data_IF_777921721389
#
_entry.id   IF_777921721389
#
_cell.length_a   1.000
_cell.length_b   1.000
_cell.length_c   1.000
_cell.angle_alpha   90.00
_cell.angle_beta   90.00
_cell.angle_gamma   90.00
#
_symmetry.space_group_name_H-M   'P 1'
#
loop_
_entity.id
_entity.type
_entity.pdbx_description
1 polymer ?
#
# COMPACT_ATOMS: atom_id res chain seq x y z
N UNK A 1 -19.21 9.97 -40.80
CA UNK A 1 -20.35 10.09 -39.70
C UNK A 1 -20.05 10.90 -38.54
N UNK A 2 -20.36 11.57 -37.80
CA UNK A 2 -19.44 12.25 -36.69
C UNK A 2 -20.41 10.85 -35.34
N UNK A 3 -19.32 10.34 -34.79
CA UNK A 3 -19.60 9.63 -33.36
C UNK A 3 -20.64 9.85 -32.41
N UNK A 4 -21.50 9.39 -32.37
CA UNK A 4 -22.35 9.91 -31.24
C UNK A 4 -21.50 10.66 -30.09
N UNK A 5 -21.93 11.26 -28.99
CA UNK A 5 -21.22 12.33 -28.17
C UNK A 5 -20.84 10.87 -26.86
N UNK A 6 -19.36 11.04 -25.91
CA UNK A 6 -19.39 9.66 -25.29
C UNK A 6 -20.12 10.27 -23.86
N UNK A 7 -21.24 9.48 -23.53
CA UNK A 7 -22.27 9.73 -22.32
C UNK A 7 -21.50 9.15 -21.13
N UNK A 8 -20.65 8.47 -21.00
CA UNK A 8 -19.96 7.67 -19.80
C UNK A 8 -19.61 8.94 -19.03
N UNK A 9 -18.48 9.84 -18.97
CA UNK A 9 -18.56 10.92 -17.99
C UNK A 9 -19.70 11.31 -17.31
N UNK A 10 -20.43 11.80 -18.55
CA UNK A 10 -21.71 12.66 -18.09
C UNK A 10 -22.80 11.63 -17.14
N UNK A 11 -23.07 10.71 -17.61
CA UNK A 11 -23.88 9.74 -16.70
C UNK A 11 -23.20 9.16 -15.32
N UNK A 12 -22.15 9.19 -15.04
CA UNK A 12 -21.46 8.82 -14.08
C UNK A 12 -21.19 10.16 -13.17
N UNK A 13 -20.83 11.50 -13.65
CA UNK A 13 -20.84 12.08 -12.96
C UNK A 13 -22.43 12.46 -12.39
N UNK A 14 -23.42 12.63 -13.21
CA UNK A 14 -24.58 12.43 -12.18
C UNK A 14 -25.21 11.81 -11.41
N UNK A 15 -24.07 10.30 -11.93
CA UNK A 15 -24.58 9.56 -10.51
C UNK A 15 -23.72 9.62 -8.87
N UNK A 16 -22.85 10.16 -9.61
CA UNK A 16 -21.17 10.63 -8.47
C UNK A 16 -22.32 11.95 -7.60
N UNK A 17 -23.08 13.13 -8.77
CA UNK A 17 -23.62 13.76 -7.62
C UNK A 17 -24.65 13.47 -6.40
N UNK A 18 -25.11 12.57 -7.03
CA UNK A 18 -26.50 11.87 -5.59
C UNK A 18 -25.55 11.11 -4.70
N UNK A 19 -24.77 9.99 -5.46
CA UNK A 19 -24.38 9.00 -4.91
C UNK A 19 -22.47 8.69 -4.42
N UNK A 20 -22.18 9.59 -4.40
CA UNK A 20 -20.88 9.92 -4.69
C UNK A 20 -20.71 9.88 -2.89
N UNK A 21 -19.42 9.39 -2.51
CA UNK A 21 -18.61 9.81 -1.48
C UNK A 21 -17.80 11.13 -1.38
N UNK A 22 -18.43 12.17 -0.75
CA UNK A 22 -18.19 13.90 -0.49
C UNK A 22 -17.55 13.83 0.43
N UNK A 23 -17.76 13.17 1.32
CA UNK A 23 -16.95 13.82 3.15
C UNK A 23 -15.58 13.17 3.17
N UNK A 24 -15.18 11.85 2.38
CA UNK A 24 -13.89 12.07 2.73
C UNK A 24 -12.76 12.71 3.32
N UNK A 25 -11.78 12.41 4.40
CA UNK A 25 -11.15 13.63 4.87
C UNK A 25 -10.12 14.25 3.72
N UNK A 26 -9.69 13.28 2.80
CA UNK A 26 -8.65 13.84 1.95
C UNK A 26 -9.30 14.84 1.01
N UNK A 27 -10.92 14.82 0.60
CA UNK A 27 -11.35 15.57 -0.17
C UNK A 27 -11.55 17.45 0.33
N UNK A 28 -11.38 17.71 1.93
CA UNK A 28 -11.80 18.65 2.69
C UNK A 28 -10.58 19.09 3.65
N UNK A 29 -10.00 20.33 3.50
CA UNK A 29 -9.44 20.72 1.95
C UNK A 29 -8.93 19.81 0.88
N UNK A 30 -9.38 20.11 -0.31
CA UNK A 30 -8.42 18.98 -1.39
C UNK A 30 -6.99 20.32 -2.05
N UNK A 31 -5.51 19.33 -1.59
CA UNK A 31 -4.58 19.53 -1.47
C UNK A 31 -3.63 18.77 -2.01
N UNK A 32 -2.82 18.95 -3.29
CA UNK A 32 -1.60 17.96 -3.85
C UNK A 32 -1.45 17.39 -2.46
N UNK A 33 -0.69 17.45 -1.74
CA UNK A 33 -0.62 16.43 -0.48
C UNK A 33 -1.54 15.86 0.22
N UNK A 34 -2.16 16.36 0.45
CA UNK A 34 -3.55 15.73 0.86
C UNK A 34 -3.78 14.42 0.33
N UNK A 35 -4.37 14.71 -1.25
CA UNK A 35 -4.42 13.90 -1.70
C UNK A 35 -3.39 12.79 -2.41
N UNK A 36 -2.05 13.02 -2.62
CA UNK A 36 -1.38 12.32 -2.57
C UNK A 36 -0.99 11.06 -1.81
N UNK A 37 -1.27 11.57 -0.44
CA UNK A 37 -0.98 11.29 1.12
C UNK A 37 -2.20 10.06 1.22
N UNK A 38 -3.66 10.44 0.71
CA UNK A 38 -5.04 9.16 0.62
C UNK A 38 -4.45 7.87 -0.39
N UNK A 39 -3.98 8.73 -1.56
CA UNK A 39 -3.98 7.82 -2.84
C UNK A 39 -2.87 6.52 -2.28
N UNK A 40 -1.66 6.94 -1.88
CA UNK A 40 -0.86 6.27 -1.10
C UNK A 40 -1.39 5.27 -0.35
N UNK A 41 -2.30 5.63 0.69
CA UNK A 41 -2.82 4.95 1.73
C UNK A 41 -3.63 3.63 0.70
N UNK A 42 -4.61 4.43 -0.14
CA UNK A 42 -5.44 3.45 -0.79
C UNK A 42 -5.13 2.55 -1.60
N UNK A 43 -3.64 2.45 -2.04
CA UNK A 43 -3.18 1.36 -2.57
C UNK A 43 -3.28 0.12 -1.62
N UNK A 44 -4.39 -1.10 -2.44
CA UNK A 44 -4.79 -2.33 -1.93
C UNK A 44 -5.10 -2.39 -0.03
N UNK A 45 -5.75 -1.24 0.08
CA UNK A 45 -6.07 -0.35 1.47
C UNK A 45 -7.73 -0.67 1.38
N UNK A 46 -8.33 -0.24 2.07
CA UNK A 46 -9.64 -0.22 2.18
C UNK A 46 -10.00 1.13 3.10
N UNK A 47 -10.77 1.99 2.58
CA UNK A 47 -11.04 3.47 2.90
C UNK A 47 -11.11 3.33 3.82
N UNK A 48 -12.05 2.59 4.88
CA UNK A 48 -12.46 2.52 6.24
C UNK A 48 -11.32 2.43 6.66
N UNK A 49 -10.34 1.74 6.92
CA UNK A 49 -9.09 1.05 7.06
C UNK A 49 -8.26 2.86 6.86
N UNK A 50 -8.50 3.44 6.33
CA UNK A 50 -7.64 4.80 5.28
C UNK A 50 -7.39 5.78 6.45
N UNK A 51 -9.29 5.78 6.50
CA UNK A 51 -9.57 7.34 7.18
C UNK A 51 -8.62 7.62 8.78
N UNK A 52 -8.75 6.95 9.68
CA UNK A 52 -8.54 6.93 10.89
C UNK A 52 -7.04 7.33 10.75
N UNK A 53 -5.77 6.16 10.02
CA UNK A 53 -4.53 6.74 9.75
C UNK A 53 -3.89 8.02 9.10
N UNK A 54 -5.09 8.25 8.25
CA UNK A 54 -4.55 9.24 7.21
C UNK A 54 -5.03 10.70 8.22
N UNK A 55 -5.96 10.91 9.13
CA UNK A 55 -6.37 11.70 9.83
C UNK A 55 -4.92 12.05 11.07
N UNK A 56 -4.44 10.82 11.35
CA UNK A 56 -3.72 10.67 13.05
C UNK A 56 -2.05 11.13 11.77
N UNK A 57 -1.87 10.76 10.46
CA UNK A 57 -0.69 11.07 9.93
C UNK A 57 -0.45 12.52 9.83
N UNK A 58 -1.59 13.21 9.25
CA UNK A 58 -2.04 14.31 8.75
C UNK A 58 -1.50 15.14 10.13
N UNK A 59 -2.01 14.62 11.79
CA UNK A 59 -1.63 15.46 12.86
C UNK A 59 -0.34 15.46 13.20
N UNK A 60 0.41 14.19 12.81
CA UNK A 60 1.87 14.70 13.01
C UNK A 60 2.63 15.03 11.53
N UNK A 61 2.06 15.01 10.37
CA UNK A 61 2.97 15.64 9.79
C UNK A 61 1.55 16.41 9.16
N UNK A 62 1.88 17.46 9.06
CA UNK A 62 0.11 18.70 8.80
C UNK A 62 0.93 19.24 7.70
N UNK A 63 2.33 19.29 6.65
CA UNK A 63 2.90 19.29 5.45
C UNK A 63 3.63 18.57 4.43
N UNK A 64 3.94 18.66 3.83
CA UNK A 64 5.22 18.02 2.84
C UNK A 64 6.20 17.96 3.47
N UNK A 65 6.46 18.87 3.42
CA UNK A 65 7.95 19.66 4.08
C UNK A 65 8.24 18.91 5.41
N UNK A 66 7.21 19.25 7.03
CA UNK A 66 7.37 18.61 7.93
C UNK A 66 7.36 17.13 7.53
N UNK A 67 6.62 16.19 6.67
CA UNK A 67 7.10 14.99 6.29
C UNK A 67 8.34 14.47 5.93
N UNK A 68 9.16 15.04 5.24
CA UNK A 68 10.38 15.15 4.73
C UNK A 68 11.97 15.34 5.61
N UNK A 69 11.49 16.32 6.42
CA UNK A 69 11.75 16.48 7.56
C UNK A 69 11.89 15.05 8.57
N UNK A 70 10.79 14.78 8.33
CA UNK A 70 10.60 13.62 9.72
C UNK A 70 12.10 12.39 9.88
N UNK A 71 12.15 11.96 10.71
CA UNK A 71 12.55 10.95 10.69
C UNK A 71 12.16 9.58 10.30
N UNK A 72 13.05 8.30 10.00
CA UNK A 72 12.37 7.39 9.13
C UNK A 72 11.27 6.67 10.64
N UNK A 73 11.75 6.47 11.40
CA UNK A 73 11.32 6.12 12.64
C UNK A 73 9.66 6.11 12.91
N UNK A 74 9.56 7.62 12.54
CA UNK A 74 8.23 8.52 13.36
C UNK A 74 7.38 7.99 12.39
N UNK A 75 7.97 8.17 10.76
CA UNK A 75 7.06 8.25 9.76
C UNK A 75 6.64 6.50 9.67
N UNK A 76 7.54 5.77 9.93
CA UNK A 76 7.25 4.31 10.16
C UNK A 76 5.95 4.10 11.50
N UNK A 77 5.79 4.33 12.28
CA UNK A 77 5.59 4.42 13.32
C UNK A 77 4.61 4.61 12.92
N UNK A 78 3.59 5.77 12.35
CA UNK A 78 2.58 6.24 12.25
C UNK A 78 2.06 5.49 10.91
N UNK A 79 2.57 4.74 9.88
CA UNK A 79 2.55 3.87 9.12
C UNK A 79 2.23 2.44 9.93
N UNK A 80 2.77 2.17 10.91
CA UNK A 80 2.32 0.45 11.57
C UNK A 80 0.94 0.23 11.22
N UNK A 81 0.30 -1.29 10.76
CA UNK A 81 -0.39 -1.55 11.01
C UNK A 81 -1.09 -1.31 9.65
N UNK A 82 -1.16 -0.69 8.72
CA UNK A 82 -1.76 -0.06 7.53
C UNK A 82 -1.20 -1.42 6.32
N UNK A 83 -0.03 -2.04 6.35
CA UNK A 83 0.87 -3.05 5.76
C UNK A 83 1.42 -1.99 4.06
N UNK A 84 1.93 -3.34 3.51
CA UNK A 84 3.27 -2.58 2.41
C UNK A 84 4.00 -1.27 3.07
N UNK A 85 5.06 -1.68 3.60
CA UNK A 85 5.70 -0.98 3.95
C UNK A 85 6.51 0.24 3.25
N UNK A 86 6.43 -0.63 1.91
CA UNK A 86 7.50 0.45 0.85
C UNK A 86 6.76 1.05 0.66
N UNK A 87 5.41 1.71 0.79
CA UNK A 87 4.68 2.86 0.33
C UNK A 87 4.84 3.83 1.29
N UNK A 88 5.19 3.33 2.49
CA UNK A 88 5.42 4.47 3.40
C UNK A 88 7.15 5.22 3.22
N UNK A 89 7.90 4.30 3.23
CA UNK A 89 9.45 4.24 2.52
C UNK A 89 9.19 5.30 1.23
N UNK A 90 9.23 5.07 0.47
CA UNK A 90 8.42 5.99 -0.87
C UNK A 90 8.49 7.12 -0.84
N UNK A 91 6.56 6.99 -0.52
CA UNK A 91 6.23 8.43 0.21
C UNK A 91 7.12 9.37 1.08
N UNK A 92 8.02 9.12 2.10
CA UNK A 92 8.83 9.22 2.97
C UNK A 92 10.63 10.08 1.72
N UNK A 93 10.27 8.85 1.22
CA UNK A 93 11.59 9.68 -0.09
C UNK A 93 11.38 10.46 -1.17
N UNK A 94 10.28 10.43 -1.65
CA UNK A 94 9.69 11.23 -2.35
C UNK A 94 9.39 12.89 -1.98
N UNK A 95 8.67 12.65 -0.59
CA UNK A 95 8.70 14.05 0.24
C UNK A 95 10.12 14.86 0.45
N UNK A 96 11.08 14.24 0.87
CA UNK A 96 12.40 14.58 0.37
C UNK A 96 12.93 15.16 -0.53
N UNK A 97 12.41 14.48 -2.31
CA UNK A 97 12.65 15.04 -3.26
C UNK A 97 11.87 16.03 -3.51
N UNK A 98 10.95 16.51 -3.47
CA UNK A 98 9.87 17.36 -3.61
C UNK A 98 10.55 18.85 -2.90
N UNK A 99 11.20 18.35 -1.42
CA UNK A 99 11.65 19.75 -0.91
C UNK A 99 13.13 20.01 -1.62
N UNK A 100 13.70 19.07 -2.46
CA UNK A 100 15.45 18.91 -2.86
C UNK A 100 14.61 19.66 -4.38
N UNK A 101 14.01 19.44 -5.04
CA UNK A 101 13.59 19.75 -6.41
C UNK A 101 12.53 20.51 -6.96
N UNK A 102 11.66 20.91 -5.55
CA UNK A 102 10.39 21.25 -6.28
C UNK A 102 9.71 22.20 -5.49
N UNK A 103 10.43 22.96 -4.67
CA UNK A 103 10.46 23.93 -3.51
C UNK A 103 9.65 23.45 -2.42
N UNK A 104 9.68 21.91 -2.14
CA UNK A 104 9.03 21.91 -1.01
C UNK A 104 7.47 21.59 -0.72
N UNK A 105 7.15 21.42 -2.30
CA UNK A 105 5.27 21.01 -3.02
C UNK A 105 5.71 19.99 -3.91
N UNK A 106 4.37 19.19 -3.99
CA UNK A 106 4.64 18.65 -5.57
C UNK A 106 4.03 19.10 -6.87
N UNK A 107 4.99 18.53 -8.15
CA UNK A 107 5.27 19.68 -8.85
C UNK A 107 3.96 18.76 -9.94
N UNK A 108 3.33 20.40 -10.50
CA UNK A 108 2.02 20.09 -11.08
C UNK A 108 2.76 19.52 -12.78
N UNK A 109 3.44 18.36 -13.03
CA UNK A 109 3.92 18.12 -13.96
C UNK A 109 3.64 16.52 -13.78
N UNK A 110 3.40 15.33 -15.30
CA UNK A 110 3.57 14.60 -15.25
C UNK A 110 4.43 13.82 -15.19
N UNK A 111 5.50 14.21 -15.61
CA UNK A 111 6.42 13.19 -15.59
C UNK A 111 7.68 13.55 -14.49
N UNK A 112 7.79 14.30 -13.87
CA UNK A 112 8.26 14.88 -12.43
C UNK A 112 7.05 14.13 -11.32
N UNK A 113 6.16 14.00 -11.82
CA UNK A 113 5.34 13.37 -10.48
C UNK A 113 5.61 11.54 -10.63
N UNK A 114 5.64 11.35 -11.93
CA UNK A 114 5.90 10.03 -12.00
C UNK A 114 7.37 9.55 -11.98
N UNK A 115 7.93 10.45 -11.90
CA UNK A 115 10.02 10.00 -11.63
C UNK A 115 10.13 9.95 -9.57
N UNK A 116 8.44 10.21 -9.28
CA UNK A 116 9.12 10.78 -7.73
C UNK A 116 8.67 9.13 -7.54
N UNK A 117 9.70 8.28 -5.83
CA UNK A 117 9.46 7.13 -5.76
C UNK A 117 7.88 6.64 -5.23
N UNK A 118 7.40 5.87 -5.80
CA UNK A 118 6.14 4.95 -5.39
C UNK A 118 4.67 5.55 -6.08
N UNK A 119 5.25 7.11 -7.10
CA UNK A 119 4.10 7.02 -7.84
C UNK A 119 4.10 6.85 -9.20
N UNK A 120 3.25 5.75 -9.55
CA UNK A 120 2.85 5.13 -10.96
C UNK A 120 1.90 5.80 -11.82
N UNK A 121 2.03 5.72 -13.30
CA UNK A 121 1.32 6.24 -14.17
C UNK A 121 -0.18 7.25 -13.61
N UNK A 122 -1.09 5.64 -12.92
CA UNK A 122 -2.48 5.76 -12.24
C UNK A 122 -2.33 6.86 -11.19
N UNK A 123 -1.17 7.19 -9.97
CA UNK A 123 -0.74 7.92 -9.47
C UNK A 123 -1.34 8.80 -9.19
N UNK A 124 0.24 9.61 -10.22
CA UNK A 124 0.43 10.95 -11.00
C UNK A 124 -1.01 11.54 -11.71
N UNK A 125 -1.18 10.82 -12.96
CA UNK A 125 -2.96 10.84 -13.02
C UNK A 125 -3.86 11.21 -12.19
N UNK A 126 -4.08 10.35 -10.93
CA UNK A 126 -5.06 10.86 -9.69
C UNK A 126 -4.85 11.74 -9.15
N UNK A 127 -3.30 12.70 -9.00
CA UNK A 127 -2.98 13.58 -8.24
C UNK A 127 -2.93 14.83 -8.97
N UNK A 128 -3.03 14.65 -10.60
CA UNK A 128 -2.88 15.77 -11.28
C UNK A 128 -4.68 16.15 -11.31
N UNK A 129 -5.65 15.28 -11.43
CA UNK A 129 -6.84 14.93 -11.71
C UNK A 129 -7.26 15.85 -10.33
N UNK A 130 -7.08 15.38 -9.14
CA UNK A 130 -8.20 15.52 -8.33
C UNK A 130 -7.79 16.99 -7.42
N UNK A 131 -6.37 17.34 -7.68
CA UNK A 131 -5.34 18.31 -6.71
C UNK A 131 -5.78 19.52 -7.44
N UNK A 132 -5.46 19.48 -9.03
CA UNK A 132 -5.73 20.43 -10.06
C UNK A 132 -7.00 20.61 -10.86
N UNK A 133 -7.25 19.45 -10.85
CA UNK A 133 -8.35 19.67 -12.04
C UNK A 133 -7.88 18.77 -13.64
N UNK A 134 -6.82 18.67 -13.42
CA UNK A 134 -6.07 18.49 -14.69
C UNK A 134 -6.39 17.32 -15.62
N UNK A 135 -7.21 17.43 -17.32
CA UNK A 135 -7.18 15.87 -17.15
C UNK A 135 -6.12 14.69 -17.48
N UNK A 136 -6.38 14.01 -16.75
CA UNK A 136 -4.93 13.19 -16.79
C UNK A 136 -6.28 11.32 -16.46
N UNK A 137 -6.15 10.48 -17.14
CA UNK A 137 -6.21 9.08 -16.75
C UNK A 137 -5.91 8.77 -15.38
N UNK A 138 -6.87 8.36 -15.30
CA UNK A 138 -6.47 6.91 -13.82
C UNK A 138 -6.74 5.57 -14.17
N UNK A 139 -6.28 4.40 -13.79
CA UNK A 139 -6.38 2.85 -14.06
C UNK A 139 -5.88 2.41 -13.16
N UNK A 140 -6.84 2.32 -11.47
CA UNK A 140 -6.76 1.63 -10.86
C UNK A 140 -7.39 0.38 -11.18
N UNK A 141 -7.32 -0.70 -9.94
CA UNK A 141 -8.22 -2.12 -9.74
C UNK A 141 -9.97 -1.75 -10.43
N UNK A 142 -10.09 -0.38 -9.53
CA UNK A 142 -11.73 -0.63 -9.91
C UNK A 142 -11.70 0.27 -11.18
N UNK A 143 -11.19 1.24 -11.63
CA UNK A 143 -11.45 1.72 -13.34
C UNK A 143 -11.04 0.46 -13.91
N UNK A 144 -9.85 -0.76 -14.01
CA UNK A 144 -9.78 -1.53 -14.48
C UNK A 144 -11.12 -2.47 -14.56
N UNK A 145 -11.92 -2.68 -13.81
CA UNK A 145 -12.47 -3.55 -14.09
C UNK A 145 -14.36 -3.06 -14.52
N UNK A 146 -14.39 -1.43 -14.28
CA UNK A 146 -15.28 -1.07 -14.52
C UNK A 146 -15.47 -1.10 -16.72
N UNK A 147 -13.74 0.23 -16.77
CA UNK A 147 -13.57 -0.63 -18.48
C UNK A 147 -13.71 -1.79 -19.18
N UNK A 148 -13.09 -2.55 -18.04
CA UNK A 148 -13.43 -3.78 -18.83
C UNK A 148 -14.59 -4.49 -19.40
N UNK A 149 -15.27 -4.40 -17.76
CA UNK A 149 -16.68 -4.47 -18.11
C UNK A 149 -17.66 -3.70 -18.75
N UNK A 150 -17.59 -2.65 -19.02
CA UNK A 150 -18.42 -1.66 -19.65
C UNK A 150 -18.37 -1.59 -21.42
N UNK A 151 -16.99 -1.88 -21.39
CA UNK A 151 -16.21 -2.37 -23.25
C UNK A 151 -15.96 -3.70 -23.46
N UNK A 152 -16.18 -4.49 -22.44
CA UNK A 152 -16.06 -5.85 -23.25
C UNK A 152 -14.53 -6.57 -23.36
N UNK A 153 -13.56 -6.04 -22.78
CA UNK A 153 -12.04 -6.05 -23.20
C UNK A 153 -11.96 -7.37 -21.98
N UNK A 154 -11.98 -8.83 -22.92
CA UNK A 154 -11.24 -9.74 -22.31
C UNK A 154 -9.70 -9.79 -22.12
N UNK A 155 -9.18 -10.70 -21.47
CA UNK A 155 -7.81 -10.72 -20.97
C UNK A 155 -7.79 -10.20 -19.46
N UNK A 156 -6.02 -11.00 -18.94
CA UNK A 156 -5.76 -10.12 -17.56
C UNK A 156 -5.05 -8.77 -17.83
N UNK A 157 -6.08 -7.80 -17.28
CA UNK A 157 -5.95 -6.38 -17.21
C UNK A 157 -4.33 -6.18 -16.93
N UNK A 158 -3.57 -6.96 -15.94
CA UNK A 158 -2.17 -7.11 -15.75
C UNK A 158 -1.15 -7.43 -16.82
N UNK A 159 -1.70 -7.57 -17.88
CA UNK A 159 -0.32 -7.86 -19.42
C UNK A 159 -1.12 -6.98 -19.98
N UNK A 160 0.30 -6.04 -20.50
CA UNK A 160 0.75 -5.12 -21.43
C UNK A 160 -0.40 -5.19 -22.64
N UNK A 161 -0.77 -6.34 -22.98
CA UNK A 161 -1.76 -6.38 -24.55
C UNK A 161 -3.17 -5.90 -24.17
N UNK A 162 -3.68 -6.16 -22.67
CA UNK A 162 -4.89 -5.90 -22.02
C UNK A 162 -5.14 -4.62 -21.89
N UNK A 163 -3.56 -4.15 -20.99
CA UNK A 163 -3.67 -2.50 -20.38
C UNK A 163 -3.74 -1.57 -21.27
N UNK A 164 -2.89 -1.52 -22.40
CA UNK A 164 -2.78 -0.61 -23.46
C UNK A 164 -3.79 -0.02 -23.80
N UNK A 165 -4.71 -0.73 -24.40
CA UNK A 165 -5.73 -1.01 -24.55
C UNK A 165 -7.29 -0.05 -23.52
N UNK A 166 -7.05 -0.23 -22.34
CA UNK A 166 -7.50 0.15 -21.38
C UNK A 166 -7.05 1.59 -20.91
N UNK A 167 -5.80 2.06 -21.24
CA UNK A 167 -5.28 3.63 -21.17
C UNK A 167 -6.37 4.36 -22.33
N UNK A 168 -6.03 3.91 -23.48
CA UNK A 168 -6.38 4.62 -24.32
C UNK A 168 -8.05 4.74 -23.97
N UNK A 169 -8.86 3.82 -23.50
CA UNK A 169 -10.41 4.22 -23.68
C UNK A 169 -10.41 4.77 -22.22
N UNK A 170 -9.65 4.92 -21.23
CA UNK A 170 -9.48 5.95 -20.20
C UNK A 170 -9.41 7.22 -20.44
N UNK A 171 -8.39 7.53 -21.42
CA UNK A 171 -8.05 8.99 -21.91
C UNK A 171 -9.15 9.02 -23.03
N UNK A 172 -9.69 8.33 -23.79
CA UNK A 172 -10.87 9.04 -24.83
C UNK A 172 -11.92 9.25 -23.10
N UNK A 173 -12.34 8.97 -22.58
CA UNK A 173 -13.10 8.97 -21.52
C UNK A 173 -13.00 10.76 -20.80
N UNK A 174 -11.35 10.93 -20.64
CA UNK A 174 -10.98 12.13 -20.25
C UNK A 174 -11.65 13.45 -20.87
N UNK A 175 -11.33 13.18 -22.25
CA UNK A 175 -11.42 14.42 -22.91
C UNK A 175 -12.98 14.51 -23.34
N UNK A 176 -14.00 13.39 -22.65
CA UNK A 176 -15.85 13.94 -22.67
C UNK A 176 -16.07 14.45 -21.70
N UNK A 177 -15.02 14.91 -20.60
CA UNK A 177 -15.54 15.20 -18.96
C UNK A 177 -15.80 16.44 -19.18
N UNK A 178 -16.46 17.42 -18.33
CA UNK A 178 -17.05 18.44 -18.64
C UNK A 178 -15.60 19.26 -17.90
N UNK A 179 -15.24 20.53 -18.50
CA UNK A 179 -14.70 21.70 -18.14
C UNK A 179 -14.68 21.45 -16.55
N UNK A 180 -13.66 22.05 -15.56
CA UNK A 180 -13.84 21.75 -13.67
C UNK A 180 -14.75 20.73 -12.83
N UNK A 181 -14.71 19.63 -14.01
CA UNK A 181 -15.48 18.30 -13.27
C UNK A 181 -14.59 17.03 -13.41
N UNK A 182 -13.16 17.66 -13.48
CA UNK A 182 -11.90 16.69 -13.51
C UNK A 182 -12.09 15.39 -12.40
N UNK A 183 -11.38 16.21 -11.00
CA UNK A 183 -11.42 15.73 -10.06
C UNK A 183 -12.89 15.32 -9.42
N UNK A 184 -14.47 15.07 -9.80
CA UNK A 184 -15.15 14.77 -9.57
C UNK A 184 -15.44 13.65 -10.06
N UNK A 185 -15.29 13.73 -11.73
CA UNK A 185 -14.68 12.69 -12.31
C UNK A 185 -13.70 11.46 -12.39
N UNK A 186 -12.86 11.78 -11.84
CA UNK A 186 -11.62 10.52 -10.72
C UNK A 186 -12.33 10.21 -9.84
N UNK A 187 -12.93 10.63 -8.87
CA UNK A 187 -13.77 10.42 -7.65
C UNK A 187 -14.52 9.63 -8.03
N UNK A 188 -15.19 9.66 -8.84
CA UNK A 188 -17.00 8.84 -9.59
C UNK A 188 -16.32 7.61 -10.06
N UNK A 189 -15.67 7.64 -10.51
CA UNK A 189 -14.64 6.64 -11.28
C UNK A 189 -14.11 5.47 -10.23
N UNK A 190 -13.53 5.80 -9.04
CA UNK A 190 -13.16 4.97 -8.02
C UNK A 190 -14.17 4.39 -7.40
N UNK A 191 -15.51 5.60 -7.09
CA UNK A 191 -16.67 5.38 -5.94
C UNK A 191 -17.62 4.16 -6.82
N UNK A 192 -17.57 4.47 -8.09
CA UNK A 192 -18.35 3.70 -8.67
C UNK A 192 -18.08 2.16 -8.59
N UNK A 193 -16.51 1.64 -9.51
CA UNK A 193 -15.85 0.61 -8.71
C UNK A 193 -16.35 -0.08 -8.03
N UNK A 194 -15.88 0.94 -6.41
CA UNK A 194 -15.81 0.56 -5.25
C UNK A 194 -17.28 0.04 -4.53
N UNK A 195 -18.32 0.70 -4.88
CA UNK A 195 -19.59 0.20 -4.36
C UNK A 195 -21.01 0.00 -5.28
N UNK A 196 -20.67 0.13 -6.81
CA UNK A 196 -21.37 -0.05 -7.54
C UNK A 196 -21.55 -1.19 -8.43
N UNK A 197 -19.92 -0.96 -8.79
CA UNK A 197 -19.58 -2.19 -10.21
C UNK A 197 -18.59 -2.86 -9.44
N UNK A 198 -19.01 -3.61 -8.40
CA UNK A 198 -18.00 -4.48 -7.29
C UNK A 198 -17.71 -5.33 -8.32
N UNK A 199 -16.25 -5.86 -7.24
CA UNK A 199 -15.72 -7.37 -8.05
C UNK A 199 -16.91 -8.74 -7.98
N UNK A 200 -17.62 -9.06 -6.37
CA UNK A 200 -18.65 -10.06 -6.73
C UNK A 200 -19.77 -9.05 -6.70
N UNK A 201 -20.91 -9.44 -6.79
CA UNK A 201 -22.37 -9.34 -6.65
C UNK A 201 -22.44 -7.78 -7.56
N UNK A 202 -21.96 -7.78 -8.31
CA UNK A 202 -22.41 -5.56 -8.66
C UNK A 202 -23.52 -5.52 -8.80
N UNK A 203 -23.95 -4.50 -8.58
CA UNK A 203 -25.82 -3.62 -8.57
C UNK A 203 -25.93 -3.28 -9.97
N UNK A 204 -26.22 -4.39 -11.03
CA UNK A 204 -26.36 -4.10 -12.14
C UNK A 204 -27.41 -3.29 -12.94
N UNK A 205 -28.69 -3.57 -11.66
CA UNK A 205 -29.76 -2.93 -11.85
C UNK A 205 -29.80 -1.42 -11.76
N UNK A 206 -29.18 -1.22 -10.26
CA UNK A 206 -29.16 0.28 -9.89
C UNK A 206 -27.41 1.04 -11.50
N UNK A 207 -27.31 0.61 -11.62
CA UNK A 207 -26.17 0.57 -12.77
C UNK A 207 -26.64 1.90 -13.50
N UNK A 208 -25.88 3.08 -13.27
CA UNK A 208 -26.68 4.17 -14.65
C UNK A 208 -25.70 4.07 -16.12
N UNK A 209 -25.12 3.25 -16.08
CA UNK A 209 -24.30 2.32 -17.36
C UNK A 209 -24.94 1.78 -17.80
N UNK A 210 -25.83 0.84 -17.65
CA UNK A 210 -26.31 -0.30 -17.70
C UNK A 210 -26.66 -0.89 -19.06
N UNK A 211 -27.60 0.10 -20.09
CA UNK A 211 -27.92 -0.19 -21.01
C UNK A 211 -26.84 -0.19 -22.39
N UNK A 212 -25.50 0.51 -21.96
CA UNK A 212 -24.18 0.45 -22.61
C UNK A 212 -23.55 -0.52 -22.45
N UNK A 213 -23.39 -0.76 -21.13
CA UNK A 213 -22.49 -2.32 -20.64
C UNK A 213 -22.50 -3.45 -21.76
N UNK A 214 -20.95 -3.52 -22.23
CA UNK A 214 -20.85 -4.89 -22.96
C UNK A 214 -21.37 -5.82 -22.05
N UNK A 215 -20.67 -6.07 -20.95
CA UNK A 215 -20.65 -6.98 -20.17
C UNK A 215 -21.75 -7.36 -19.54
N UNK A 216 -22.88 -6.42 -19.11
CA UNK A 216 -24.18 -6.87 -18.74
C UNK A 216 -24.95 -7.41 -20.42
N UNK A 217 -24.87 -6.66 -20.79
CA UNK A 217 -25.24 -7.03 -22.98
C UNK A 217 -25.31 -8.61 -22.79
N UNK A 218 -23.81 -8.92 -22.56
CA UNK A 218 -23.19 -10.37 -23.10
C UNK A 218 -23.22 -11.56 -22.11
N UNK A 219 -23.70 -10.82 -20.54
CA UNK A 219 -23.37 -11.65 -19.67
C UNK A 219 -21.98 -11.97 -19.05
N UNK A 220 -21.16 -11.10 -19.01
CA UNK A 220 -19.67 -11.33 -19.18
C UNK A 220 -19.09 -10.60 -17.81
N UNK A 221 -20.66 -10.51 -16.86
CA UNK A 221 -20.23 -9.62 -15.31
C UNK A 221 -18.93 -10.19 -14.96
N UNK A 222 -19.65 -11.51 -14.28
CA UNK A 222 -18.73 -12.37 -13.82
C UNK A 222 -17.25 -12.83 -14.21
N UNK A 223 -17.40 -13.00 -15.44
CA UNK A 223 -16.30 -13.41 -15.85
C UNK A 223 -14.87 -12.24 -16.35
N UNK A 224 -15.53 -10.78 -15.81
CA UNK A 224 -14.89 -9.95 -16.50
C UNK A 224 -14.43 -8.63 -15.39
N UNK A 225 -13.46 -8.25 -14.66
CA UNK A 225 -11.89 -8.71 -15.81
C UNK A 225 -11.26 -10.09 -15.41
N UNK A 226 -10.66 -10.44 -16.70
CA UNK A 226 -10.20 -11.80 -15.97
C UNK A 226 -9.80 -12.22 -15.13
N UNK A 227 -9.27 -12.82 -14.57
CA UNK A 227 -8.87 -12.93 -13.22
C UNK A 227 -7.25 -13.27 -13.71
N UNK A 228 -6.41 -13.14 -12.81
CA UNK A 228 -4.79 -13.07 -13.11
C UNK A 228 -4.43 -15.00 -13.28
N UNK A 229 -3.57 -15.24 -14.32
CA UNK A 229 -3.38 -16.42 -14.74
C UNK A 229 -2.72 -16.59 -12.84
N UNK A 230 -3.15 -18.32 -12.76
CA UNK A 230 -2.53 -18.79 -11.59
C UNK A 230 -1.05 -18.94 -11.67
N UNK A 231 -0.47 -18.94 -10.51
CA UNK A 231 1.19 -19.17 -10.61
C UNK A 231 1.47 -20.27 -8.92
N UNK A 232 2.07 -21.39 -9.12
CA UNK A 232 2.51 -21.87 -7.76
C UNK A 232 3.16 -20.70 -7.30
N UNK A 233 2.88 -20.42 -5.93
CA UNK A 233 4.17 -19.30 -5.36
C UNK A 233 4.79 -20.38 -4.65
N UNK A 234 6.31 -19.70 -4.93
CA UNK A 234 7.57 -19.92 -4.06
C UNK A 234 7.16 -20.35 -2.44
N UNK A 235 7.67 -21.14 -1.80
CA UNK A 235 8.06 -21.54 -0.69
C UNK A 235 8.89 -20.91 -0.16
N UNK A 236 9.30 -20.23 1.06
CA UNK A 236 10.49 -20.15 1.52
C UNK A 236 10.16 -20.65 3.17
N UNK A 237 11.73 -20.38 3.67
CA UNK A 237 11.67 -21.01 5.10
C UNK A 237 12.81 -20.21 5.61
N UNK A 238 12.34 -20.12 6.92
CA UNK A 238 13.67 -19.03 8.04
C UNK A 238 13.32 -19.52 9.69
N UNK A 239 14.00 -19.00 10.05
CA UNK A 239 14.66 -19.27 11.04
C UNK A 239 14.23 -17.60 12.19
N UNK A 240 13.62 -17.60 13.69
CA UNK A 240 13.87 -16.38 14.19
C UNK A 240 13.86 -16.13 15.83
N UNK A 241 14.86 -15.54 16.51
CA UNK A 241 15.22 -15.76 17.71
C UNK A 241 14.24 -14.88 18.45
N UNK A 242 13.43 -15.34 19.41
CA UNK A 242 12.70 -14.54 20.42
C UNK A 242 13.52 -14.55 21.28
N UNK A 243 14.47 -13.38 21.37
CA UNK A 243 15.68 -13.21 22.86
C UNK A 243 14.89 -12.43 24.11
N UNK A 244 14.33 -12.64 25.20
CA UNK A 244 14.39 -11.93 26.35
C UNK A 244 15.69 -11.63 27.22
N UNK A 245 16.00 -10.59 27.62
CA UNK A 245 17.01 -10.37 28.64
C UNK A 245 16.42 -10.64 30.41
N UNK A 246 17.38 -10.34 31.21
CA UNK A 246 16.74 -11.02 32.42
C UNK A 246 15.76 -9.49 32.94
N UNK A 247 15.78 -8.57 32.23
CA UNK A 247 15.00 -7.27 32.87
C UNK A 247 13.58 -7.64 32.10
N UNK A 248 13.36 -8.54 31.44
CA UNK A 248 11.99 -8.59 30.03
C UNK A 248 12.10 -8.06 29.46
N UNK A 249 13.15 -7.31 28.61
CA UNK A 249 13.13 -6.65 27.39
C UNK A 249 13.13 -7.59 26.42
N UNK A 250 12.78 -7.10 24.71
CA UNK A 250 12.97 -8.11 24.03
C UNK A 250 14.20 -7.52 22.87
N UNK A 251 15.27 -8.55 22.21
CA UNK A 251 16.03 -7.78 21.65
C UNK A 251 15.54 -8.11 19.77
N UNK A 252 15.42 -6.92 19.19
CA UNK A 252 14.86 -6.48 17.83
C UNK A 252 15.94 -6.25 16.98
N UNK A 253 16.19 -6.59 15.92
CA UNK A 253 17.04 -6.10 14.51
C UNK A 253 16.30 -5.50 13.86
N UNK A 254 16.87 -3.89 13.37
CA UNK A 254 16.26 -3.37 11.98
C UNK A 254 16.56 -4.12 10.94
N UNK A 255 15.74 -4.65 9.85
CA UNK A 255 15.84 -5.03 8.34
C UNK A 255 16.39 -3.63 7.46
N UNK A 256 17.90 -4.67 6.69
CA UNK A 256 18.21 -3.93 5.91
C UNK A 256 17.24 -2.77 4.98
N UNK A 257 17.51 -1.46 4.25
CA UNK A 257 16.92 -0.83 3.60
C UNK A 257 15.94 -1.45 2.29
N UNK A 258 16.54 -2.41 1.85
CA UNK A 258 15.80 -3.61 1.13
C UNK A 258 15.37 -4.86 1.05
N UNK A 259 14.85 -5.39 0.44
CA UNK A 259 13.96 -7.13 0.50
C UNK A 259 13.19 -7.17 1.43
N UNK A 260 12.88 -8.33 2.23
CA UNK A 260 11.13 -8.64 2.89
C UNK A 260 11.55 -7.19 3.98
N UNK A 261 10.58 -6.91 4.63
CA UNK A 261 10.46 -6.06 5.66
C UNK A 261 11.14 -4.97 5.67
N UNK A 262 11.85 -4.81 4.73
CA UNK A 262 12.99 -3.47 4.99
C UNK A 262 12.68 -2.60 5.71
N UNK A 263 13.90 -1.89 6.48
CA UNK A 263 13.96 -0.99 7.55
C UNK A 263 13.36 -1.17 8.54
N UNK A 264 12.14 -2.40 8.87
CA UNK A 264 11.26 -2.23 9.91
C UNK A 264 12.20 -3.09 11.10
N UNK A 265 11.52 -3.15 12.11
CA UNK A 265 12.08 -3.82 13.41
C UNK A 265 11.41 -5.28 13.24
N UNK A 266 12.35 -6.28 13.70
CA UNK A 266 11.79 -7.99 13.68
C UNK A 266 12.84 -8.32 14.77
N UNK A 267 12.42 -9.40 14.87
CA UNK A 267 13.30 -10.80 15.67
C UNK A 267 14.38 -11.09 14.72
N UNK A 268 15.90 -11.01 15.63
CA UNK A 268 17.17 -11.54 14.57
C UNK A 268 16.65 -12.82 13.62
N UNK A 269 16.91 -13.04 12.71
CA UNK A 269 16.28 -14.27 11.41
C UNK A 269 17.48 -14.48 10.69
N UNK A 270 17.52 -15.71 10.45
CA UNK A 270 18.30 -16.18 9.10
C UNK A 270 17.57 -17.39 8.29
N UNK A 271 18.52 -17.60 7.26
CA UNK A 271 17.50 -18.65 6.07
C UNK A 271 17.83 -19.78 6.48
N UNK A 272 19.20 -19.94 6.99
CA UNK A 272 19.22 -21.59 8.03
C UNK A 272 19.39 -21.34 9.45
N UNK A 273 19.61 -22.55 9.74
CA UNK A 273 19.90 -22.97 11.20
C UNK A 273 21.21 -22.56 11.89
N UNK A 274 22.25 -23.17 10.59
CA UNK A 274 23.76 -22.47 10.57
C UNK A 274 23.80 -21.13 10.85
N UNK A 275 23.72 -20.06 9.81
CA UNK A 275 23.41 -18.93 9.81
C UNK A 275 22.91 -18.03 11.00
N UNK A 276 21.82 -18.81 11.77
CA UNK A 276 21.13 -18.08 12.96
C UNK A 276 21.97 -18.44 14.28
N UNK A 277 22.88 -19.58 14.34
CA UNK A 277 23.65 -20.14 15.29
C UNK A 277 24.78 -19.14 15.35
N UNK A 278 25.43 -19.03 14.21
CA UNK A 278 26.87 -18.09 13.77
C UNK A 278 26.32 -16.87 14.24
N UNK A 279 25.36 -16.32 14.12
CA UNK A 279 24.33 -15.04 13.96
C UNK A 279 24.54 -14.51 15.96
N UNK A 280 23.62 -16.30 16.59
CA UNK A 280 23.24 -15.92 17.82
C UNK A 280 25.09 -16.31 18.91
N UNK A 281 26.05 -16.76 18.53
CA UNK A 281 27.24 -16.81 19.27
C UNK A 281 28.55 -15.83 18.58
N UNK A 282 27.48 -14.86 17.82
CA UNK A 282 28.23 -13.52 17.70
C UNK A 282 27.75 -12.26 18.51
N UNK A 283 26.39 -12.54 18.94
CA UNK A 283 25.64 -11.32 19.94
C UNK A 283 25.29 -11.39 21.27
N UNK A 284 25.37 -12.91 21.30
CA UNK A 284 24.52 -13.29 22.45
C UNK A 284 25.76 -13.97 23.74
N UNK A 285 25.48 -14.14 24.63
CA UNK A 285 26.27 -15.30 25.65
C UNK A 285 25.71 -15.43 26.90
N UNK A 286 25.33 -16.65 27.57
CA UNK A 286 24.97 -16.73 29.10
C UNK A 286 24.00 -18.04 28.60
N UNK A 287 23.86 -18.47 27.64
CA UNK A 287 22.99 -19.86 27.87
C UNK A 287 23.08 -20.10 26.10
N UNK A 288 22.66 -21.39 25.87
CA UNK A 288 22.82 -21.93 24.90
C UNK A 288 22.32 -22.08 24.27
N UNK A 289 22.51 -21.79 22.43
CA UNK A 289 21.70 -21.90 21.48
C UNK A 289 20.33 -23.20 21.81
N UNK A 290 21.00 -24.34 22.26
CA UNK A 290 20.70 -25.51 22.15
C UNK A 290 19.85 -25.34 23.09
N UNK A 291 19.32 -24.66 24.19
CA UNK A 291 18.22 -24.34 25.15
C UNK A 291 16.92 -23.52 24.41
N UNK A 292 16.95 -23.59 23.15
CA UNK A 292 15.84 -22.50 22.60
C UNK A 292 14.67 -23.20 22.71
N UNK A 293 13.50 -22.67 23.20
CA UNK A 293 11.86 -23.73 22.66
C UNK A 293 11.79 -23.03 21.37
N UNK A 294 11.12 -24.41 20.88
CA UNK A 294 10.57 -23.98 19.22
C UNK A 294 9.02 -23.61 19.78
N UNK A 295 8.85 -22.27 19.17
CA UNK A 295 7.21 -21.71 19.23
C UNK A 295 6.34 -22.05 17.98
N UNK A 296 5.46 -22.17 17.95
CA UNK A 296 4.22 -22.72 16.55
C UNK A 296 4.64 -21.80 15.38
N UNK A 297 5.15 -22.43 14.60
CA UNK A 297 5.26 -21.79 13.07
C UNK A 297 4.19 -20.57 12.15
N UNK A 298 5.02 -19.81 12.12
CA UNK A 298 4.22 -18.52 11.77
C UNK A 298 4.38 -18.57 9.97
N UNK A 299 2.89 -19.02 9.22
CA UNK A 299 3.00 -18.93 7.92
C UNK A 299 2.22 -17.54 7.64
N UNK A 300 3.10 -17.44 6.52
CA UNK A 300 2.94 -15.71 6.35
C UNK A 300 3.20 -15.66 4.62
N UNK A 301 1.91 -14.95 3.86
CA UNK A 301 1.88 -15.26 2.63
C UNK A 301 2.10 -13.60 2.31
N UNK A 302 3.11 -13.53 1.24
CA UNK A 302 3.38 -12.34 0.58
C UNK A 302 2.52 -12.59 -0.72
N UNK A 303 2.66 -11.78 -1.71
CA UNK A 303 1.94 -11.78 -3.03
C UNK A 303 2.70 -12.12 -4.19
N UNK A 304 4.28 -12.41 -3.76
CA UNK A 304 5.09 -13.22 -4.43
C UNK A 304 5.69 -14.59 -3.98
N UNK A 305 5.40 -15.00 -2.80
CA UNK A 305 6.09 -16.29 -2.03
C UNK A 305 5.17 -16.22 -0.40
N UNK A 306 5.57 -17.27 -0.14
CA UNK A 306 4.62 -18.08 1.06
C UNK A 306 6.17 -17.94 2.03
N UNK A 307 6.17 -17.49 3.06
CA UNK A 307 7.35 -18.00 4.91
C UNK A 307 6.73 -18.74 5.42
N UNK A 308 7.92 -19.61 5.67
CA UNK A 308 7.31 -20.53 7.14
C UNK A 308 8.25 -20.15 8.00
N UNK A 309 7.97 -18.96 9.14
CA UNK A 309 8.66 -18.74 10.03
C UNK A 309 9.23 -19.86 11.02
N UNK A 310 10.18 -20.23 11.82
CA UNK A 310 9.99 -20.87 12.89
C UNK A 310 10.80 -20.24 14.16
N UNK A 311 9.41 -19.76 15.42
CA UNK A 311 10.19 -18.69 15.64
C UNK A 311 11.28 -19.37 17.38
N UNK A 312 12.31 -19.54 17.74
CA UNK A 312 13.12 -20.15 18.54
C UNK A 312 13.22 -19.12 19.81
N UNK A 313 12.67 -19.40 20.87
CA UNK A 313 12.67 -18.16 22.04
C UNK A 313 13.67 -18.96 23.17
N UNK A 314 14.29 -17.83 23.75
CA UNK A 314 15.40 -18.48 24.85
C UNK A 314 15.46 -17.00 25.41
N UNK A 315 15.17 -17.24 26.94
CA UNK A 315 15.23 -16.11 28.32
C UNK A 315 16.19 -15.82 29.28
N UNK A 316 16.35 -14.77 29.98
CA UNK A 316 17.72 -14.32 30.30
C UNK A 316 18.66 -14.89 29.84
N UNK A 317 18.70 -13.90 28.57
CA UNK A 317 19.71 -14.05 27.69
C UNK A 317 20.62 -12.47 27.92
N UNK A 318 21.77 -12.54 27.60
CA UNK A 318 22.55 -11.48 27.57
C UNK A 318 23.24 -11.51 26.42
N UNK A 319 23.85 -9.47 25.84
CA UNK A 319 24.68 -9.44 24.67
C UNK A 319 25.90 -9.43 25.90
N UNK A 320 27.24 -9.58 24.67
CA UNK A 320 28.33 -9.32 25.18
C UNK A 320 28.84 -7.63 25.06
N UNK A 321 29.22 -7.84 26.61
CA UNK A 321 29.85 -6.07 26.82
C UNK A 321 30.44 -5.20 26.30
N UNK A 322 30.93 -5.68 24.82
CA UNK A 322 32.18 -5.31 23.68
C UNK A 322 30.84 -4.26 22.80
N UNK A 323 29.62 -4.49 22.63
CA UNK A 323 28.70 -3.87 21.76
C UNK A 323 27.48 -3.23 22.70
N UNK A 324 26.93 -2.71 23.14
CA UNK A 324 25.75 -2.33 23.50
C UNK A 324 25.23 -2.09 22.17
N UNK A 325 23.79 -1.84 22.52
CA UNK A 325 22.73 -0.94 21.44
C UNK A 325 23.12 -0.39 20.54
N UNK A 326 23.31 -1.43 18.74
CA UNK A 326 23.60 -0.43 18.03
C UNK A 326 22.42 0.38 17.08
N UNK A 327 22.55 1.02 16.24
CA UNK A 327 21.66 1.63 15.30
C UNK A 327 20.38 0.38 14.52
N UNK A 328 20.85 -0.57 14.32
CA UNK A 328 20.31 -1.82 13.95
C UNK A 328 20.38 -3.18 14.85
N UNK A 329 20.03 -3.07 16.26
CA UNK A 329 19.98 -4.09 17.36
C UNK A 329 19.99 -3.31 18.38
N UNK A 330 18.77 -4.03 19.31
CA UNK A 330 18.50 -3.18 20.55
C UNK A 330 17.23 -3.87 21.20
N UNK A 331 18.12 -3.79 22.69
CA UNK A 331 16.77 -4.14 23.35
C UNK A 331 15.54 -3.13 23.75
N UNK A 332 14.53 -3.67 23.53
CA UNK A 332 12.95 -3.13 23.70
C UNK A 332 12.00 -3.69 24.47
N UNK A 333 11.75 -2.94 26.01
CA UNK A 333 10.86 -3.05 27.01
C UNK A 333 9.29 -3.39 26.17
N UNK A 334 8.72 -4.19 26.11
CA UNK A 334 7.34 -4.56 26.15
C UNK A 334 6.67 -3.06 25.89
N UNK A 335 6.59 -2.35 26.75
CA UNK A 335 5.70 -1.09 26.53
C UNK A 335 5.92 -0.39 25.55
N UNK A 336 7.12 -0.06 25.12
CA UNK A 336 7.95 0.07 23.57
C UNK A 336 7.59 -0.09 22.16
N UNK A 337 7.18 -1.59 22.44
CA UNK A 337 7.18 -1.91 20.97
C UNK A 337 5.75 -1.24 20.47
N UNK A 338 4.73 -0.56 20.74
CA UNK A 338 3.75 0.59 20.02
C UNK A 338 4.62 1.19 19.43
N UNK A 339 5.76 1.51 19.72
CA UNK A 339 6.43 2.68 18.64
C UNK A 339 6.88 2.53 17.28
N UNK A 340 7.47 1.30 17.84
CA UNK A 340 8.20 0.43 16.33
C UNK A 340 7.25 0.03 15.30
N UNK A 341 7.60 0.07 14.01
CA UNK A 341 7.27 -0.11 13.16
C UNK A 341 7.82 -1.82 13.37
N UNK A 342 6.64 -2.78 13.34
CA UNK A 342 6.71 -4.23 13.65
C UNK A 342 5.86 -4.81 12.18
N UNK A 343 6.52 -5.65 11.67
CA UNK A 343 5.65 -6.79 10.62
C UNK A 343 4.74 -7.65 11.30
N UNK A 344 3.24 -7.54 10.63
CA UNK A 344 1.82 -7.91 11.23
C UNK A 344 2.39 -9.45 11.96
N UNK A 345 2.98 -10.34 11.01
CA UNK A 345 3.51 -11.81 11.85
C UNK A 345 4.17 -11.63 13.65
N UNK A 346 5.41 -10.87 13.24
CA UNK A 346 6.02 -10.26 14.50
C UNK A 346 4.80 -9.77 15.53
N UNK A 347 4.46 -8.84 14.99
CA UNK A 347 3.31 -8.12 16.02
C UNK A 347 2.34 -9.40 16.38
N UNK A 348 2.22 -10.08 15.96
CA UNK A 348 0.61 -10.98 16.52
C UNK A 348 1.32 -11.68 17.45
N UNK A 349 2.76 -12.49 17.31
CA UNK A 349 3.50 -13.04 17.92
C UNK A 349 4.05 -12.55 19.08
N UNK A 350 4.70 -11.29 19.38
CA UNK A 350 4.74 -10.34 20.63
C UNK A 350 3.86 -10.17 21.42
N UNK A 351 2.44 -9.86 20.87
CA UNK A 351 1.16 -9.39 21.45
C UNK A 351 0.37 -10.42 21.94
N UNK A 352 0.65 -11.78 21.71
CA UNK A 352 0.56 -13.21 22.16
C UNK A 352 1.44 -14.07 23.32
N UNK A 353 2.36 -13.10 23.56
CA UNK A 353 3.28 -14.15 24.77
C UNK A 353 3.13 -12.95 25.73
#
# INVERSE_FOLDING_TARGET
>A
MRQPPDTFPTRLLAWFDRHGRHDLPWQHPRSPYRVWLSEIMLQQTQVAVVIPYFLRFLQHFPTLPALAAADNDAVMAQWAGLGYYARARNLHAAAKRCVELHDGDLPRDFDALHALPGIGRSTAGAILSQAWNDRSPILDGNVKRVLTRYHGVAGYPGLPAVEKPLWTLAQSHVDAVPDGRMADYTQAQMDFGATLCTRANPACVLCPLQDDCVARRDGLVEALPTPKPGKTLPEREALALLLENAAGELLLQRRPPSGIWASLWTLPQADTDSELRAWYARWMHGRDYEDAEALPPIVHTFSHYRLHLQPLRLRKVAMGDALGDNGDLRWVARADLSTLGLPAPIRKLLDGL
#
